data_IF_739641815881
#
_entry.id   IF_739641815881
#
_cell.length_a   1.000
_cell.length_b   1.000
_cell.length_c   1.000
_cell.angle_alpha   90.00
_cell.angle_beta   90.00
_cell.angle_gamma   90.00
#
_symmetry.space_group_name_H-M   'P 1'
#
loop_
_entity.id
_entity.type
_entity.pdbx_description
1 polymer ?
#
# COMPACT_ATOMS: atom_id res chain seq x y z
N UNK A 1 37.57 -6.17 20.69
CA UNK A 1 36.43 -4.86 20.43
C UNK A 1 36.90 -4.97 18.47
N UNK A 2 35.86 -5.93 18.42
CA UNK A 2 35.91 -6.37 17.06
C UNK A 2 35.39 -5.30 15.88
N UNK A 3 36.19 -4.71 14.89
CA UNK A 3 35.47 -3.78 14.21
C UNK A 3 34.31 -4.41 13.19
N UNK A 4 33.51 -3.85 13.27
CA UNK A 4 32.24 -4.22 11.92
C UNK A 4 32.78 -4.76 10.34
N UNK A 5 33.58 -5.32 10.14
CA UNK A 5 33.78 -5.20 8.59
C UNK A 5 33.39 -6.34 8.19
N UNK A 6 32.74 -7.52 8.49
CA UNK A 6 32.66 -8.96 8.44
C UNK A 6 31.95 -9.46 6.98
N UNK A 7 30.39 -8.32 7.01
CA UNK A 7 29.54 -9.03 5.71
C UNK A 7 29.95 -8.81 4.56
N UNK A 8 31.17 -7.54 3.83
CA UNK A 8 31.43 -7.50 2.76
C UNK A 8 32.49 -8.45 2.34
N UNK A 9 33.25 -8.85 3.21
CA UNK A 9 34.31 -9.96 3.02
C UNK A 9 34.11 -11.29 2.91
N UNK A 10 32.65 -11.77 3.80
CA UNK A 10 32.16 -12.88 3.74
C UNK A 10 30.94 -13.47 2.59
N UNK A 11 30.54 -12.31 1.83
CA UNK A 11 29.15 -11.98 0.96
C UNK A 11 27.85 -12.59 1.62
N UNK A 12 27.87 -12.02 3.25
CA UNK A 12 26.69 -11.88 4.16
C UNK A 12 25.54 -11.14 3.47
N UNK A 13 24.38 -11.43 3.23
CA UNK A 13 23.30 -11.26 2.92
C UNK A 13 22.37 -10.96 3.74
N UNK A 14 22.54 -9.81 4.55
CA UNK A 14 21.78 -9.35 5.74
C UNK A 14 19.95 -8.39 5.19
N UNK A 15 18.62 -9.04 5.99
CA UNK A 15 17.29 -8.78 5.54
C UNK A 15 17.58 -7.30 5.84
N UNK A 16 17.34 -6.10 5.07
CA UNK A 16 17.22 -4.68 5.87
C UNK A 16 15.62 -4.57 6.27
N UNK A 17 15.12 -4.64 7.13
CA UNK A 17 13.41 -4.53 8.09
C UNK A 17 13.21 -3.09 8.14
N UNK A 18 11.76 -2.99 8.46
CA UNK A 18 11.57 -1.76 9.58
C UNK A 18 11.67 -2.15 10.98
N UNK A 19 11.53 -0.88 11.64
CA UNK A 19 11.94 -0.54 13.05
C UNK A 19 10.90 -1.35 13.68
N UNK A 20 11.37 -2.34 14.37
CA UNK A 20 10.28 -3.11 15.59
C UNK A 20 9.04 -1.75 15.87
N UNK A 21 7.43 -1.92 15.84
CA UNK A 21 6.80 -0.74 16.57
C UNK A 21 6.92 -1.03 17.85
N UNK A 22 7.19 0.51 18.51
CA UNK A 22 7.21 0.39 20.18
C UNK A 22 5.73 0.24 20.87
N UNK A 23 5.09 0.05 19.97
CA UNK A 23 3.17 -0.43 20.14
C UNK A 23 2.62 -1.14 19.56
N UNK A 24 2.29 -2.28 19.68
CA UNK A 24 1.65 -3.21 18.66
C UNK A 24 0.45 -2.79 18.73
N UNK A 25 -0.76 -2.38 19.57
CA UNK A 25 -2.29 -2.03 19.93
C UNK A 25 -2.09 -0.65 19.17
N UNK A 26 -0.46 -0.04 19.20
CA UNK A 26 -1.05 1.34 18.20
C UNK A 26 -1.35 1.04 16.97
N UNK A 27 -0.05 -0.34 16.22
CA UNK A 27 -0.05 -0.37 14.92
C UNK A 27 -1.33 -1.01 14.34
N UNK A 28 -2.11 -1.72 15.24
CA UNK A 28 -3.50 -2.97 14.97
C UNK A 28 -4.38 -1.88 14.74
N UNK A 29 -4.51 -0.71 15.43
CA UNK A 29 -5.60 0.23 15.29
C UNK A 29 -5.49 1.17 14.01
N UNK A 30 -3.96 1.03 13.58
CA UNK A 30 -3.24 1.81 12.46
C UNK A 30 -4.16 1.19 11.00
N UNK A 31 -3.32 -0.22 11.10
CA UNK A 31 -3.69 -1.09 10.14
C UNK A 31 -4.96 -1.20 9.81
N UNK A 32 -5.97 -1.28 10.99
CA UNK A 32 -7.67 -1.49 10.80
C UNK A 32 -8.46 0.13 10.26
N UNK A 33 -7.96 1.13 10.27
CA UNK A 33 -7.75 2.50 9.79
C UNK A 33 -7.29 2.26 8.09
N UNK A 34 -6.49 1.35 8.05
CA UNK A 34 -5.83 1.95 6.70
C UNK A 34 -6.96 0.68 5.49
N UNK A 35 -7.44 -0.26 6.20
CA UNK A 35 -7.94 -1.33 5.61
C UNK A 35 -9.30 -0.82 5.27
N UNK A 36 -10.11 0.23 6.40
CA UNK A 36 -11.61 0.37 6.05
C UNK A 36 -11.41 1.56 4.86
N UNK A 37 -10.11 2.70 4.94
CA UNK A 37 -10.06 3.15 4.16
C UNK A 37 -10.23 2.72 2.46
N UNK A 38 -9.71 1.81 2.63
CA UNK A 38 -9.03 0.99 1.24
C UNK A 38 -9.99 0.38 0.31
N UNK A 39 -11.34 -0.46 1.50
CA UNK A 39 -12.42 -0.52 0.97
C UNK A 39 -13.72 0.16 0.73
N UNK A 40 -13.02 1.09 1.31
CA UNK A 40 -13.99 2.98 1.07
C UNK A 40 -13.90 3.24 -0.36
N UNK A 41 -12.28 2.74 -0.99
CA UNK A 41 -11.87 3.47 -2.27
C UNK A 41 -12.37 2.31 -3.12
N UNK A 42 -12.19 1.19 -2.88
CA UNK A 42 -12.59 -0.02 -3.81
C UNK A 42 -13.77 0.01 -4.31
N UNK A 43 -14.84 0.39 -3.21
CA UNK A 43 -16.03 0.30 -3.50
C UNK A 43 -16.11 1.36 -4.71
N UNK A 44 -15.64 2.34 -4.33
CA UNK A 44 -15.88 4.02 -5.40
C UNK A 44 -15.27 3.59 -6.74
N UNK A 45 -13.82 3.00 -6.58
CA UNK A 45 -13.72 2.54 -7.91
C UNK A 45 -14.12 1.67 -9.09
N UNK A 46 -14.82 0.60 -8.30
CA UNK A 46 -16.08 -0.45 -8.70
C UNK A 46 -17.01 0.37 -9.63
N UNK A 47 -17.49 1.16 -8.95
CA UNK A 47 -18.55 2.59 -9.64
C UNK A 47 -17.98 3.25 -10.55
N UNK A 48 -16.65 3.31 -10.75
CA UNK A 48 -16.62 4.59 -11.73
C UNK A 48 -15.85 3.37 -12.81
N UNK A 49 -15.86 2.20 -12.43
CA UNK A 49 -15.54 0.99 -13.49
C UNK A 49 -16.80 0.46 -14.70
N UNK A 50 -18.13 0.93 -14.34
CA UNK A 50 -19.61 0.65 -14.76
C UNK A 50 -19.53 0.37 -16.26
N UNK A 51 -19.02 -0.69 -17.03
CA UNK A 51 -19.91 -1.71 -17.95
C UNK A 51 -20.16 -2.40 -17.17
N UNK A 52 -21.17 -3.07 -17.21
CA UNK A 52 -21.82 -3.93 -16.52
C UNK A 52 -20.90 -5.59 -16.26
N UNK A 53 -20.04 -5.29 -17.41
CA UNK A 53 -19.16 -6.62 -17.52
C UNK A 53 -17.63 -6.56 -16.85
N UNK A 54 -16.99 -5.00 -16.57
CA UNK A 54 -16.31 -5.24 -16.03
C UNK A 54 -15.56 -6.18 -14.43
N UNK A 55 -14.61 -6.82 -14.34
CA UNK A 55 -14.61 -7.40 -13.11
C UNK A 55 -14.34 -6.37 -11.83
N UNK A 56 -14.99 -6.74 -10.78
CA UNK A 56 -14.93 -5.85 -10.18
C UNK A 56 -13.89 -6.17 -8.69
N UNK A 57 -12.82 -6.96 -9.29
CA UNK A 57 -11.74 -6.64 -8.70
C UNK A 57 -10.44 -5.32 -9.02
N UNK A 58 -10.14 -4.08 -8.19
CA UNK A 58 -9.28 -3.25 -8.32
C UNK A 58 -8.14 -3.92 -8.03
N UNK A 59 -6.90 -3.11 -8.50
CA UNK A 59 -5.62 -3.13 -8.05
C UNK A 59 -5.41 -3.13 -6.51
N UNK A 60 -6.15 -2.55 -6.25
CA UNK A 60 -6.51 -1.85 -4.56
C UNK A 60 -6.65 -2.95 -3.72
N UNK A 61 -7.72 -3.93 -4.42
CA UNK A 61 -8.18 -5.24 -3.64
C UNK A 61 -7.62 -6.28 -3.77
N UNK A 62 -6.70 -6.49 -4.97
CA UNK A 62 -5.68 -7.69 -5.12
C UNK A 62 -4.43 -7.39 -4.34
N UNK A 63 -3.69 -5.89 -4.59
CA UNK A 63 -2.80 -5.72 -3.59
C UNK A 63 -3.14 -6.00 -1.42
N UNK A 64 -4.19 -6.04 -1.31
CA UNK A 64 -4.82 -6.00 0.42
C UNK A 64 -4.81 -7.50 0.09
N UNK A 65 -5.14 -8.30 -1.04
CA UNK A 65 -5.76 -9.56 -0.28
C UNK A 65 -4.68 -10.22 -0.73
N UNK A 66 -3.31 -9.83 -1.23
CA UNK A 66 -1.83 -10.43 -1.19
C UNK A 66 -1.11 -9.78 0.07
N UNK A 67 -1.05 -8.49 0.35
CA UNK A 67 -0.78 -8.30 1.87
C UNK A 67 -1.38 -8.89 2.99
N UNK A 68 -2.46 -9.64 3.01
CA UNK A 68 -3.23 -10.13 4.20
C UNK A 68 -2.69 -11.79 4.10
N UNK A 69 -2.58 -12.78 3.06
CA UNK A 69 -1.98 -14.10 2.92
C UNK A 69 -0.67 -13.76 3.44
N UNK A 70 -0.09 -14.90 4.26
CA UNK A 70 1.18 -15.04 4.81
C UNK A 70 1.86 -15.75 3.48
N UNK A 71 3.06 -14.87 2.94
CA UNK A 71 3.54 -15.54 1.91
C UNK A 71 4.63 -16.78 2.20
N UNK A 72 3.94 -17.68 1.42
CA UNK A 72 4.86 -19.15 1.65
C UNK A 72 5.86 -19.30 0.55
N UNK A 73 7.10 -18.92 1.09
CA UNK A 73 8.35 -18.77 0.43
C UNK A 73 9.59 -19.44 0.90
N UNK A 74 9.93 -20.39 -0.16
CA UNK A 74 11.29 -21.48 0.19
C UNK A 74 12.74 -19.87 0.79
N UNK A 75 12.60 -19.82 1.74
CA UNK A 75 13.67 -18.30 1.96
C UNK A 75 13.58 -18.65 4.17
N UNK A 76 14.47 -17.74 4.28
CA UNK A 76 14.67 -17.37 5.79
C UNK A 76 13.57 -16.57 6.39
N UNK A 77 12.94 -16.63 7.22
CA UNK A 77 11.48 -15.53 7.72
C UNK A 77 12.62 -14.73 7.98
N UNK A 78 13.91 -14.46 8.11
CA UNK A 78 14.61 -13.25 8.10
C UNK A 78 13.74 -11.92 7.11
N UNK A 79 13.83 -12.72 5.81
CA UNK A 79 13.32 -11.86 4.48
C UNK A 79 12.02 -11.71 4.30
N UNK A 80 11.52 -12.56 5.13
CA UNK A 80 9.91 -12.14 5.00
C UNK A 80 9.33 -11.13 5.92
N UNK A 81 8.61 -9.63 4.73
CA UNK A 81 8.22 -8.55 5.80
C UNK A 81 7.12 -9.14 6.62
N UNK A 82 6.60 -8.23 7.67
CA UNK A 82 5.70 -8.30 8.88
C UNK A 82 4.65 -7.93 7.91
N UNK A 83 3.30 -8.70 8.53
CA UNK A 83 2.02 -8.15 7.99
C UNK A 83 2.24 -6.47 8.02
N UNK A 84 2.29 -5.82 8.82
CA UNK A 84 2.40 -4.32 8.95
C UNK A 84 2.96 -3.59 8.33
N UNK A 85 4.03 -4.74 7.53
CA UNK A 85 4.96 -3.74 6.70
C UNK A 85 3.95 -4.14 5.10
N UNK A 86 3.66 -5.48 5.00
CA UNK A 86 2.94 -5.79 3.79
C UNK A 86 2.02 -4.75 3.09
N UNK A 87 0.82 -4.74 4.51
CA UNK A 87 -0.45 -3.80 4.36
C UNK A 87 0.08 -2.30 4.32
N UNK A 88 1.23 -1.81 4.64
CA UNK A 88 1.68 -0.46 4.51
C UNK A 88 1.96 -0.34 2.84
N UNK A 89 2.08 -1.21 2.36
CA UNK A 89 2.38 -0.64 0.56
C UNK A 89 0.75 -1.43 -0.30
N UNK A 90 0.24 -1.77 0.60
CA UNK A 90 -1.39 -2.33 -0.11
C UNK A 90 -1.48 -0.87 -0.92
N UNK A 91 -1.57 0.13 -0.40
CA UNK A 91 -2.38 1.45 -0.94
C UNK A 91 -1.81 1.63 -2.01
N UNK A 92 -0.30 1.71 -2.25
CA UNK A 92 0.31 2.32 -3.51
C UNK A 92 -0.24 1.16 -4.53
N UNK A 93 -1.36 1.44 -5.24
CA UNK A 93 -1.94 0.68 -6.29
C UNK A 93 -2.32 1.99 -7.16
N UNK A 94 -2.35 1.58 -8.62
CA UNK A 94 -3.15 2.78 -9.56
C UNK A 94 -4.31 2.49 -9.03
N UNK A 95 -5.05 3.57 -9.25
CA UNK A 95 -6.39 3.95 -9.36
C UNK A 95 -6.85 3.57 -11.02
N UNK A 96 -8.00 3.18 -10.94
CA UNK A 96 -9.16 3.33 -11.79
C UNK A 96 -9.15 4.31 -12.96
N UNK A 97 -8.79 4.08 -14.11
CA UNK A 97 -8.86 5.33 -15.27
C UNK A 97 -8.09 6.67 -14.62
N UNK A 98 -6.59 6.47 -13.72
CA UNK A 98 -5.87 6.91 -14.01
C UNK A 98 -4.68 7.74 -14.80
N UNK A 99 -4.72 9.17 -14.79
CA UNK A 99 -4.35 9.89 -15.60
C UNK A 99 -2.57 9.50 -15.50
N UNK A 100 -2.04 10.49 -16.25
CA UNK A 100 -0.76 9.97 -16.36
C UNK A 100 0.23 11.59 -15.08
N UNK A 101 -0.21 11.96 -14.45
CA UNK A 101 0.16 12.95 -13.53
C UNK A 101 -0.26 11.92 -12.25
N UNK A 102 -1.37 11.14 -12.16
CA UNK A 102 -1.78 10.64 -11.04
C UNK A 102 -0.66 9.51 -10.85
N UNK A 103 -0.27 8.24 -12.23
CA UNK A 103 0.80 7.65 -11.86
C UNK A 103 1.96 8.29 -11.53
N UNK A 104 2.36 9.42 -12.06
CA UNK A 104 3.56 9.92 -11.76
C UNK A 104 3.28 10.13 -10.27
N UNK A 105 2.71 10.77 -9.74
CA UNK A 105 2.35 11.24 -8.24
C UNK A 105 2.08 9.57 -7.37
N UNK A 106 1.84 8.62 -7.88
CA UNK A 106 1.97 7.05 -7.12
C UNK A 106 3.38 6.90 -7.05
N UNK A 107 4.32 7.05 -8.32
CA UNK A 107 5.66 6.73 -8.45
C UNK A 107 6.02 7.29 -7.13
N UNK A 108 5.73 9.04 -7.30
CA UNK A 108 6.61 9.42 -6.12
C UNK A 108 6.35 9.12 -4.56
N UNK A 109 5.21 8.51 -4.71
CA UNK A 109 4.46 8.00 -3.25
C UNK A 109 5.57 6.61 -2.80
N UNK A 110 5.78 6.23 -3.94
CA UNK A 110 6.09 4.45 -3.78
C UNK A 110 7.67 4.93 -3.30
N UNK A 111 8.22 5.64 -3.97
CA UNK A 111 9.79 5.68 -3.62
C UNK A 111 9.75 6.17 -1.89
N UNK A 112 9.18 7.03 -2.04
CA UNK A 112 8.96 8.13 -0.06
C UNK A 112 8.57 6.80 0.13
N UNK A 113 7.93 6.01 -0.13
CA UNK A 113 7.39 4.97 1.40
C UNK A 113 8.45 4.09 1.13
N UNK A 114 9.26 3.31 0.20
CA UNK A 114 10.47 2.85 0.51
C UNK A 114 11.35 2.97 0.84
N UNK A 115 11.92 4.40 1.45
CA UNK A 115 12.83 5.26 2.09
C UNK A 115 12.26 5.34 3.74
N UNK A 116 10.99 4.75 4.01
CA UNK A 116 9.90 5.19 5.33
C UNK A 116 10.72 3.57 5.86
N UNK A 117 11.57 3.65 6.87
CA UNK A 117 11.65 2.37 7.69
C UNK A 117 10.86 2.55 9.23
N UNK A 118 9.88 3.82 9.17
CA UNK A 118 8.82 3.07 10.87
C UNK A 118 7.19 2.57 9.62
N UNK A 119 7.18 1.84 10.24
CA UNK A 119 6.10 0.86 9.55
C UNK A 119 4.92 1.83 9.78
N UNK A 120 4.68 2.58 10.98
CA UNK A 120 3.64 3.47 11.65
C UNK A 120 3.38 4.42 10.27
N UNK A 121 4.64 5.63 10.64
CA UNK A 121 4.55 6.37 9.60
C UNK A 121 4.41 6.23 8.22
N UNK A 122 4.89 4.95 8.03
CA UNK A 122 4.38 4.47 6.47
C UNK A 122 2.96 4.29 6.23
N UNK A 123 2.51 3.96 7.12
CA UNK A 123 1.06 3.49 7.62
C UNK A 123 0.20 4.92 7.14
N UNK A 124 0.48 5.67 7.92
CA UNK A 124 -0.31 7.53 8.43
C UNK A 124 -0.34 7.73 6.85
N UNK A 125 1.11 7.54 6.08
CA UNK A 125 1.25 8.29 4.62
C UNK A 125 0.25 8.02 3.58
N UNK A 126 0.03 6.66 3.96
CA UNK A 126 -0.49 5.62 3.07
C UNK A 126 -1.83 5.68 3.23
N UNK A 127 -2.33 6.37 4.83
CA UNK A 127 -4.17 6.40 4.70
C UNK A 127 -4.20 8.09 4.12
N UNK A 128 -3.62 9.11 4.38
CA UNK A 128 -3.54 10.66 3.60
C UNK A 128 -3.57 10.39 2.18
N UNK A 129 -2.94 9.69 1.45
CA UNK A 129 -3.08 9.19 0.64
C UNK A 129 -3.99 8.28 -0.18
N UNK A 130 -4.85 7.45 -0.08
CA UNK A 130 -5.75 7.30 0.08
C UNK A 130 -7.13 8.04 0.19
N UNK A 131 -7.01 8.94 1.39
CA UNK A 131 -7.81 9.71 1.47
C UNK A 131 -8.01 10.65 0.26
N UNK A 132 -6.95 11.06 -0.05
CA UNK A 132 -6.49 12.17 -1.53
C UNK A 132 -7.34 11.40 -3.17
N UNK A 133 -7.49 9.92 -2.70
CA UNK A 133 -7.57 9.22 -3.86
C UNK A 133 -9.13 8.82 -3.55
N UNK A 134 -9.57 9.05 -2.64
CA UNK A 134 -11.13 8.61 -2.86
C UNK A 134 -12.03 9.64 -3.30
N UNK A 135 -11.15 10.61 -2.68
CA UNK A 135 -11.87 12.97 -2.92
C UNK A 135 -12.01 12.43 -4.52
N UNK A 136 -10.77 12.19 -5.22
CA UNK A 136 -10.44 12.21 -6.92
C UNK A 136 -11.47 11.33 -7.38
N UNK A 137 -11.51 9.89 -6.65
CA UNK A 137 -12.09 9.08 -7.80
C UNK A 137 -13.94 9.54 -7.38
N UNK A 138 -14.12 10.09 -5.90
CA UNK A 138 -15.68 11.08 -6.32
C UNK A 138 -15.85 12.31 -6.80
N UNK A 139 -14.66 12.80 -7.11
CA UNK A 139 -14.98 14.01 -8.33
C UNK A 139 -15.13 13.44 -9.77
N UNK A 140 -14.05 12.33 -10.20
CA UNK A 140 -14.43 11.44 -11.11
C UNK A 140 -15.48 11.24 -11.33
N UNK A 141 -16.17 10.13 -10.96
CA UNK A 141 -17.95 9.92 -10.83
C UNK A 141 -18.80 10.94 -10.60
N UNK A 142 -18.88 12.16 -10.23
CA UNK A 142 -19.60 13.11 -10.15
C UNK A 142 -19.59 13.69 -11.29
N UNK A 143 -18.31 13.79 -12.24
CA UNK A 143 -18.36 14.40 -13.60
C UNK A 143 -19.30 13.53 -14.69
N UNK A 144 -18.58 12.57 -14.41
CA UNK A 144 -19.38 11.23 -15.48
C UNK A 144 -20.78 10.91 -15.00
N UNK A 145 -21.50 11.34 -13.74
CA UNK A 145 -23.02 11.19 -13.69
C UNK A 145 -23.67 12.72 -14.42
N UNK A 146 -22.78 13.62 -14.69
CA UNK A 146 -23.11 15.02 -15.10
C UNK A 146 -23.15 14.45 -16.80
N UNK A 147 -22.56 13.94 -16.69
CA UNK A 147 -21.68 13.32 -19.00
C UNK A 147 -23.16 12.49 -19.39
N UNK A 148 -23.71 11.58 -18.30
CA UNK A 148 -24.76 10.82 -18.70
C UNK A 148 -25.98 11.04 -18.55
N UNK A 149 -26.42 12.53 -18.34
CA UNK A 149 -27.68 13.05 -18.84
C UNK A 149 -28.29 13.87 -19.72
#
# INVERSE_FOLDING_TARGET
MEIEADPYLKGLVLPLRDNVPESVSKMSSKIMELKEVLYSLNSLEIKLKAPKEALLQTQIANSLMWAEKEPSLDCDKAFIPSFAERVSFAALQPVSASTQSELLQLQKEKLRAMDIKDTIQRVDKSIEFVKKNISMVAAKLAIQSLDTQ
#
